data_IF_797083109470
#
_entry.id   IF_797083109470
#
_cell.length_a   1.000
_cell.length_b   1.000
_cell.length_c   1.000
_cell.angle_alpha   90.00
_cell.angle_beta   90.00
_cell.angle_gamma   90.00
#
_symmetry.space_group_name_H-M   'P 1'
#
loop_
_entity.id
_entity.type
_entity.pdbx_description
1 polymer ?
#
# COMPACT_ATOMS: atom_id res chain seq x y z
N UNK A 1 7.67 18.65 -0.62
CA UNK A 1 7.78 16.49 -0.40
C UNK A 1 8.07 16.17 -2.32
N UNK A 2 6.99 17.02 -3.18
CA UNK A 2 7.02 16.63 -4.55
C UNK A 2 8.88 16.79 -5.06
N UNK A 3 9.42 17.49 -4.83
CA UNK A 3 10.88 17.68 -5.08
C UNK A 3 11.74 16.51 -4.41
N UNK A 4 11.62 16.07 -3.21
CA UNK A 4 12.59 15.11 -2.56
C UNK A 4 11.73 13.55 -3.46
N UNK A 5 10.58 13.72 -4.11
CA UNK A 5 10.06 12.44 -4.54
C UNK A 5 10.76 12.19 -5.34
N UNK A 6 10.57 13.25 -7.09
CA UNK A 6 11.35 13.77 -7.79
C UNK A 6 12.77 13.33 -7.78
N UNK A 7 13.68 14.03 -6.63
CA UNK A 7 15.40 13.22 -6.58
C UNK A 7 15.59 11.93 -6.73
N UNK A 8 14.47 11.15 -5.44
CA UNK A 8 14.90 10.13 -5.33
C UNK A 8 13.97 8.41 -6.29
N UNK A 9 13.04 9.17 -7.09
CA UNK A 9 13.30 8.61 -8.38
C UNK A 9 14.13 8.89 -9.25
N UNK A 10 14.92 9.66 -9.93
CA UNK A 10 15.91 10.04 -10.38
C UNK A 10 16.91 9.39 -10.33
N UNK A 11 17.26 9.61 -8.75
CA UNK A 11 19.13 9.20 -8.38
C UNK A 11 18.55 7.14 -8.05
N UNK A 12 17.18 6.58 -8.07
CA UNK A 12 17.30 5.27 -7.90
C UNK A 12 18.08 4.37 -8.54
N UNK A 13 18.56 4.85 -10.44
CA UNK A 13 19.08 3.82 -11.06
C UNK A 13 20.89 4.33 -10.56
N UNK A 14 20.72 5.28 -10.16
CA UNK A 14 22.43 5.80 -9.71
C UNK A 14 22.76 4.56 -8.67
N UNK A 15 21.75 4.69 -7.56
CA UNK A 15 22.04 3.65 -6.02
C UNK A 15 21.71 2.26 -6.64
N UNK A 16 21.52 1.46 -7.76
CA UNK A 16 21.67 0.15 -7.91
C UNK A 16 22.62 0.25 -8.30
N UNK A 17 23.43 1.09 -9.34
CA UNK A 17 24.51 1.04 -9.76
C UNK A 17 26.02 1.22 -9.44
N UNK A 18 25.86 1.86 -8.09
CA UNK A 18 26.38 2.11 -6.99
C UNK A 18 26.88 0.72 -5.86
N UNK A 19 25.25 -0.14 -5.47
CA UNK A 19 25.15 -0.87 -4.57
C UNK A 19 26.17 -1.70 -5.75
N UNK A 20 25.73 -2.62 -7.02
CA UNK A 20 26.72 -3.31 -8.08
C UNK A 20 28.18 -3.29 -7.42
N UNK A 21 28.85 -1.93 -7.43
CA UNK A 21 30.39 -1.37 -7.67
C UNK A 21 30.99 -1.47 -5.59
N UNK A 22 29.46 -1.31 -4.95
CA UNK A 22 30.39 -1.33 -3.73
C UNK A 22 29.37 -1.31 -2.49
N UNK A 23 29.11 -2.20 -1.97
CA UNK A 23 27.68 -2.85 -0.91
C UNK A 23 27.42 -2.09 0.01
N UNK A 24 28.47 -1.35 0.34
CA UNK A 24 28.35 -0.51 1.76
C UNK A 24 27.93 0.34 1.18
N UNK A 25 28.64 1.48 0.38
CA UNK A 25 28.07 2.71 -0.22
C UNK A 25 27.17 2.85 -0.65
N UNK A 26 26.46 1.29 -1.49
CA UNK A 26 25.07 1.92 -2.14
C UNK A 26 23.95 1.30 -1.37
N UNK A 27 24.32 0.62 -0.23
CA UNK A 27 23.43 0.56 1.19
C UNK A 27 23.19 1.99 1.35
N UNK A 28 24.62 2.94 2.10
CA UNK A 28 24.19 3.53 2.31
C UNK A 28 23.39 5.27 1.60
N UNK A 29 23.90 4.75 0.33
CA UNK A 29 23.59 5.98 -0.38
C UNK A 29 21.63 5.30 -0.99
N UNK A 30 21.60 4.17 -1.09
CA UNK A 30 20.00 3.76 -0.87
C UNK A 30 18.84 4.03 0.52
N UNK A 31 19.77 3.97 1.63
CA UNK A 31 19.34 4.77 2.19
C UNK A 31 19.31 5.96 2.59
N UNK A 32 19.74 7.11 2.17
CA UNK A 32 19.43 8.23 1.86
C UNK A 32 18.48 8.92 0.89
N UNK A 33 18.59 8.18 -0.59
CA UNK A 33 17.60 8.33 -1.24
C UNK A 33 16.34 7.72 -0.97
N UNK A 34 16.11 6.37 -0.58
CA UNK A 34 14.81 5.88 -0.73
C UNK A 34 14.26 6.19 0.47
N UNK A 35 15.19 6.78 1.24
CA UNK A 35 14.16 7.61 2.73
C UNK A 35 14.03 9.27 2.37
N UNK A 36 15.13 10.03 1.35
CA UNK A 36 14.44 11.42 0.86
C UNK A 36 13.19 10.57 -0.08
N UNK A 37 12.85 9.75 -0.42
CA UNK A 37 11.67 9.58 -1.72
C UNK A 37 10.36 9.04 -0.22
N UNK A 38 10.46 8.43 0.51
CA UNK A 38 9.25 7.81 1.11
C UNK A 38 8.69 9.00 2.39
N UNK A 39 9.49 9.97 2.07
CA UNK A 39 9.57 11.69 3.30
C UNK A 39 9.14 12.24 2.66
N UNK A 40 9.30 12.47 0.86
CA UNK A 40 8.74 13.06 0.14
C UNK A 40 7.62 12.53 -0.58
N UNK A 41 6.88 11.83 -0.64
CA UNK A 41 5.90 10.88 -0.53
C UNK A 41 4.87 11.22 0.10
N UNK A 42 5.49 10.64 1.41
CA UNK A 42 4.26 10.84 2.83
C UNK A 42 3.64 12.54 2.89
N UNK A 43 4.93 13.44 2.56
CA UNK A 43 4.65 14.88 2.74
C UNK A 43 3.90 15.48 1.80
N UNK A 44 3.99 14.95 0.44
CA UNK A 44 2.85 15.01 -0.81
C UNK A 44 1.96 14.54 -0.27
N UNK A 45 1.22 13.41 -0.04
CA UNK A 45 0.34 12.89 -0.26
C UNK A 45 -0.65 12.91 1.30
N UNK A 46 0.16 13.58 2.56
CA UNK A 46 -0.84 14.20 3.44
C UNK A 46 -1.15 15.30 3.23
N UNK A 47 -0.30 16.25 2.40
CA UNK A 47 -0.55 17.62 1.88
C UNK A 47 -1.66 17.97 1.20
N UNK A 48 -1.40 17.20 0.34
CA UNK A 48 -2.68 16.34 -0.99
C UNK A 48 -4.04 16.02 -0.36
N UNK A 49 -3.94 15.27 0.16
CA UNK A 49 -5.23 14.88 0.59
C UNK A 49 -6.25 15.41 1.60
N UNK A 50 -5.53 16.31 2.37
CA UNK A 50 -5.78 17.28 3.41
C UNK A 50 -6.22 18.50 2.21
N UNK A 51 -6.07 19.05 1.69
CA UNK A 51 -6.12 20.28 0.71
C UNK A 51 -7.15 19.73 0.12
N UNK A 52 -7.32 18.16 -0.68
CA UNK A 52 -8.40 17.85 -1.32
C UNK A 52 -9.94 17.92 -0.62
N UNK A 53 -9.67 16.98 0.68
CA UNK A 53 -10.90 16.97 2.01
C UNK A 53 -11.45 18.39 2.19
N UNK A 54 -10.46 19.90 2.37
CA UNK A 54 -11.04 20.47 2.75
C UNK A 54 -11.39 21.39 1.31
N UNK A 55 -11.20 21.68 0.08
CA UNK A 55 -11.90 21.59 -0.56
C UNK A 55 -13.18 21.13 -1.76
N UNK A 56 -12.97 20.11 -1.04
CA UNK A 56 -14.23 18.71 -1.44
C UNK A 56 -15.67 19.29 -0.67
N UNK A 57 -15.65 20.14 0.61
CA UNK A 57 -16.50 20.08 1.54
C UNK A 57 -17.17 18.96 2.19
N UNK A 58 -18.01 18.83 2.83
CA UNK A 58 -18.54 17.40 3.45
C UNK A 58 -19.23 16.47 2.85
N UNK A 59 -19.98 17.05 1.66
CA UNK A 59 -20.63 15.91 0.52
C UNK A 59 -20.08 15.53 -0.52
N UNK A 60 -18.96 16.45 -0.49
CA UNK A 60 -17.63 16.11 -1.49
C UNK A 60 -16.94 14.83 -1.44
N UNK A 61 -16.30 14.89 -0.31
CA UNK A 61 -14.68 14.29 0.34
C UNK A 61 -15.02 12.84 -0.56
N UNK A 62 -16.45 12.04 -0.33
CA UNK A 62 -16.13 10.71 -1.09
C UNK A 62 -15.64 10.24 -2.36
N UNK A 63 -16.79 11.19 -2.89
CA UNK A 63 -15.98 11.63 -4.43
C UNK A 63 -14.79 11.65 -5.18
N UNK A 64 -14.02 12.64 -4.11
CA UNK A 64 -12.70 13.50 -4.52
C UNK A 64 -12.06 12.47 -3.96
N UNK A 65 -11.82 11.43 -2.90
CA UNK A 65 -11.20 10.45 -2.41
C UNK A 65 -10.84 9.60 -3.82
N UNK A 66 -12.41 8.75 -4.26
CA UNK A 66 -12.58 8.02 -5.50
C UNK A 66 -11.99 7.94 -6.28
N UNK A 67 -12.10 9.56 -6.87
CA UNK A 67 -11.62 9.98 -8.24
C UNK A 67 -9.57 9.79 -7.74
N UNK A 68 -9.35 10.48 -6.50
CA UNK A 68 -7.83 10.43 -6.41
C UNK A 68 -7.55 8.71 -6.39
N UNK A 69 -7.98 7.90 -5.88
CA UNK A 69 -7.40 6.70 -6.00
C UNK A 69 -7.64 6.00 -7.44
N UNK A 70 -8.69 6.42 -7.93
CA UNK A 70 -8.64 6.01 -9.14
C UNK A 70 -7.56 6.53 -10.13
N UNK A 71 -7.06 7.87 -10.22
CA UNK A 71 -6.44 8.67 -11.15
C UNK A 71 -4.80 7.86 -10.47
N UNK A 72 -4.53 7.59 -9.24
CA UNK A 72 -3.56 6.96 -8.91
C UNK A 72 -3.00 6.13 -9.34
N UNK A 73 -4.47 5.14 -9.41
CA UNK A 73 -4.23 3.51 -10.22
C UNK A 73 -4.09 3.85 -11.76
N UNK A 74 -4.80 4.71 -12.52
CA UNK A 74 -4.58 4.65 -13.61
C UNK A 74 -2.94 5.20 -14.16
N UNK A 75 -2.61 5.74 -13.51
CA UNK A 75 -1.13 6.42 -13.16
C UNK A 75 -0.29 5.41 -13.38
N UNK A 76 -0.08 4.55 -12.24
CA UNK A 76 0.51 3.41 -12.02
C UNK A 76 0.62 2.42 -13.25
N UNK A 77 -0.36 1.93 -13.57
CA UNK A 77 -0.93 1.53 -14.75
C UNK A 77 0.08 2.11 -16.46
N UNK A 78 -0.38 3.01 -16.18
CA UNK A 78 0.44 4.11 -17.32
C UNK A 78 1.86 4.23 -17.42
N UNK A 79 2.35 4.48 -16.27
CA UNK A 79 3.53 4.54 -15.82
C UNK A 79 4.64 3.22 -16.52
N UNK A 80 3.40 2.20 -15.86
CA UNK A 80 4.32 0.53 -15.78
C UNK A 80 4.51 0.52 -17.37
N UNK A 81 3.43 0.62 -17.96
CA UNK A 81 3.33 0.13 -19.62
C UNK A 81 4.21 1.12 -20.47
N UNK A 82 4.24 2.18 -20.06
CA UNK A 82 5.47 3.65 -20.54
C UNK A 82 7.15 2.80 -20.06
N UNK A 83 6.97 2.59 -19.37
CA UNK A 83 8.52 1.70 -18.24
C UNK A 83 8.63 0.70 -19.59
N UNK A 84 7.59 -0.25 -19.41
CA UNK A 84 8.03 -1.50 -20.12
C UNK A 84 8.80 -1.22 -21.56
N UNK A 85 8.29 -0.20 -22.03
CA UNK A 85 8.45 0.17 -23.69
C UNK A 85 9.41 1.12 -23.92
N UNK A 86 9.43 2.03 -23.14
CA UNK A 86 11.06 3.01 -22.87
C UNK A 86 12.51 2.07 -22.23
N UNK A 87 12.09 0.82 -21.73
CA UNK A 87 13.37 -0.30 -21.60
C UNK A 87 13.52 -1.22 -22.42
N UNK A 88 13.04 -1.27 -23.65
CA UNK A 88 12.83 -2.59 -24.32
C UNK A 88 13.70 -2.14 -25.45
N UNK A 89 15.50 -2.52 -26.07
CA UNK A 89 16.01 -3.31 -25.45
C UNK A 89 16.08 -2.71 -24.05
N UNK A 90 16.46 -3.45 -22.75
CA UNK A 90 17.16 -3.39 -21.54
C UNK A 90 18.60 -2.64 -21.70
N UNK A 91 19.22 -1.45 -21.15
CA UNK A 91 19.88 -1.01 -21.22
C UNK A 91 20.38 0.12 -19.87
N UNK A 92 21.28 0.13 -19.11
CA UNK A 92 21.13 1.02 -18.03
C UNK A 92 21.35 2.31 -18.26
N UNK A 93 21.47 2.81 -19.57
CA UNK A 93 21.12 4.21 -20.46
C UNK A 93 19.98 4.41 -20.62
N UNK A 94 19.11 3.02 -21.06
CA UNK A 94 17.66 3.51 -21.33
C UNK A 94 16.53 3.37 -20.28
N UNK A 95 17.10 3.07 -18.68
CA UNK A 95 16.75 2.25 -17.47
C UNK A 95 17.09 4.43 -16.81
N UNK A 96 18.01 4.36 -17.05
CA UNK A 96 18.29 6.05 -17.02
C UNK A 96 17.27 7.08 -16.96
N UNK A 97 17.37 6.95 -18.53
CA UNK A 97 16.27 8.12 -19.20
C UNK A 97 14.84 7.86 -18.95
N UNK A 98 14.20 6.71 -18.53
CA UNK A 98 12.94 5.91 -18.40
C UNK A 98 12.91 6.79 -17.42
N UNK A 99 13.54 6.84 -16.02
CA UNK A 99 13.18 7.32 -14.43
C UNK A 99 13.27 8.56 -14.47
N UNK A 100 14.80 9.16 -15.71
CA UNK A 100 14.24 10.82 -15.60
C UNK A 100 13.17 10.99 -16.15
N UNK A 101 12.73 10.44 -17.35
CA UNK A 101 11.69 11.19 -17.61
C UNK A 101 10.14 10.89 -17.07
N UNK A 102 10.09 10.35 -16.15
CA UNK A 102 9.06 10.32 -15.42
C UNK A 102 9.25 11.07 -14.46
N UNK A 103 10.39 11.36 -13.38
CA UNK A 103 10.88 12.41 -12.56
C UNK A 103 10.17 13.42 -12.87
N UNK A 104 10.68 13.73 -14.21
CA UNK A 104 10.43 15.28 -14.92
C UNK A 104 8.82 14.93 -15.29
N UNK A 105 8.17 14.48 -15.81
CA UNK A 105 6.72 13.95 -16.14
C UNK A 105 5.98 14.21 -14.51
N UNK A 106 6.37 13.57 -13.54
CA UNK A 106 5.77 13.85 -12.46
C UNK A 106 6.17 15.30 -11.49
N UNK A 107 7.09 15.87 -11.92
CA UNK A 107 7.35 17.40 -11.24
C UNK A 107 6.43 18.21 -12.11
N UNK A 108 6.57 18.41 -13.73
CA UNK A 108 5.94 18.71 -14.22
C UNK A 108 4.11 18.99 -13.97
N UNK A 109 3.42 17.89 -14.15
CA UNK A 109 2.56 17.22 -13.55
C UNK A 109 1.54 18.02 -12.25
N UNK A 110 2.70 17.99 -11.61
CA UNK A 110 2.71 18.24 -10.16
C UNK A 110 2.40 19.97 -10.14
N UNK A 111 3.48 20.20 -10.43
CA UNK A 111 3.64 21.62 -10.71
C UNK A 111 2.47 22.25 -11.39
N UNK A 112 1.57 21.46 -12.55
CA UNK A 112 0.83 21.87 -13.62
C UNK A 112 -0.50 21.83 -12.14
N UNK A 113 -1.27 20.81 -11.81
CA UNK A 113 -2.00 20.57 -11.11
C UNK A 113 -1.85 21.60 -9.29
N UNK A 114 -0.80 22.06 -8.95
CA UNK A 114 -1.06 23.36 -8.26
C UNK A 114 -1.08 24.43 -8.60
N UNK A 115 -1.11 24.82 -9.80
CA UNK A 115 -1.56 26.19 -10.54
C UNK A 115 -3.17 26.84 -10.00
N UNK A 116 -3.54 27.20 -9.74
CA UNK A 116 -4.77 27.81 -9.40
C UNK A 116 -5.64 26.91 -8.06
N UNK A 117 -5.43 25.60 -7.49
CA UNK A 117 -5.65 25.29 -6.91
C UNK A 117 -6.19 25.69 -5.40
N UNK A 118 -5.20 26.78 -4.99
CA UNK A 118 -5.46 27.50 -3.59
C UNK A 118 -6.61 28.83 -4.00
N UNK A 119 -7.81 29.28 -3.45
CA UNK A 119 -8.33 30.57 -3.87
C UNK A 119 -7.60 31.28 -2.76
N UNK A 120 -6.55 32.37 -3.74
CA UNK A 120 -5.78 33.76 -2.62
C UNK A 120 -6.91 34.46 -1.60
N UNK A 121 -8.10 34.03 -1.29
CA UNK A 121 -8.83 34.51 -0.24
C UNK A 121 -8.32 34.00 1.25
N UNK A 122 -7.35 34.94 2.03
CA UNK A 122 -7.50 34.76 2.97
C UNK A 122 -8.92 34.86 3.89
N UNK A 123 -9.43 33.24 3.82
CA UNK A 123 -10.61 33.07 4.73
C UNK A 123 -10.03 32.66 5.80
N UNK A 124 -10.26 33.32 7.26
CA UNK A 124 -10.06 33.45 8.23
C UNK A 124 -10.12 31.15 8.82
N UNK A 125 -8.15 31.08 8.83
CA UNK A 125 -8.19 29.46 8.90
C UNK A 125 -8.52 29.51 10.25
N UNK A 126 -10.15 29.27 10.54
CA UNK A 126 -10.43 28.65 12.01
C UNK A 126 -9.23 27.63 12.08
N UNK A 127 -8.16 27.86 12.55
CA UNK A 127 -7.05 26.73 12.99
C UNK A 127 -7.98 25.22 13.21
N UNK A 128 -8.25 24.83 12.63
CA UNK A 128 -8.32 23.10 13.10
C UNK A 128 -6.94 22.91 13.52
N UNK A 129 -6.94 23.05 14.51
CA UNK A 129 -5.82 23.15 15.43
C UNK A 129 -5.42 21.30 15.23
N UNK A 130 -5.10 20.55 13.87
CA UNK A 130 -4.42 19.40 13.74
C UNK A 130 -3.97 18.96 15.11
N UNK A 131 -4.80 18.58 16.13
CA UNK A 131 -4.05 17.89 17.81
C UNK A 131 -3.31 16.97 17.29
N UNK A 132 -2.08 16.99 17.21
CA UNK A 132 -0.65 16.51 16.78
C UNK A 132 -0.70 15.26 17.85
N UNK A 133 -1.17 14.09 17.65
CA UNK A 133 -1.38 12.71 18.53
C UNK A 133 -0.03 12.39 18.76
N UNK A 134 0.29 12.04 19.47
CA UNK A 134 1.76 11.19 19.59
C UNK A 134 1.63 10.17 19.24
N UNK A 135 2.74 9.43 18.93
CA UNK A 135 2.76 7.48 18.36
C UNK A 135 2.80 6.93 19.93
N UNK A 136 2.66 7.27 20.97
CA UNK A 136 2.22 6.97 21.97
C UNK A 136 0.54 6.62 22.11
N UNK A 137 0.11 8.06 22.10
CA UNK A 137 -1.85 7.91 22.27
C UNK A 137 -2.05 7.52 21.31
N UNK A 138 -1.40 7.44 20.10
CA UNK A 138 -1.63 6.18 18.90
C UNK A 138 -2.02 4.95 19.27
N UNK A 139 -1.15 4.09 19.99
CA UNK A 139 -0.94 3.04 20.19
C UNK A 139 -1.73 2.64 21.25
N UNK A 140 -1.61 3.59 22.32
CA UNK A 140 -2.78 3.70 23.38
C UNK A 140 -4.28 3.25 22.67
N UNK A 141 -4.64 4.42 21.98
CA UNK A 141 -6.23 4.39 21.63
C UNK A 141 -6.42 2.80 21.07
N UNK A 142 -5.62 1.90 20.15
CA UNK A 142 -6.22 1.07 19.94
C UNK A 142 -6.00 0.06 20.58
N UNK A 143 -4.88 -0.10 21.71
CA UNK A 143 -4.55 -1.55 22.52
C UNK A 143 -5.17 -1.45 23.64
N UNK A 144 -6.34 -0.40 23.88
CA UNK A 144 -7.17 -0.18 24.65
C UNK A 144 -8.55 -0.58 24.90
N UNK A 145 -8.57 -0.98 23.74
CA UNK A 145 -10.11 -1.98 23.03
C UNK A 145 -9.57 -3.25 22.41
N UNK A 146 -10.51 -4.39 22.83
CA UNK A 146 -9.56 -5.74 22.21
C UNK A 146 -9.97 -6.05 21.28
N UNK A 147 -11.22 -5.46 20.31
CA UNK A 147 -12.10 -5.34 18.98
C UNK A 147 -10.68 -4.89 18.40
N UNK A 148 -10.43 -3.39 18.26
CA UNK A 148 -9.48 -2.51 17.88
C UNK A 148 -8.73 -2.94 17.67
N UNK A 149 -7.83 -3.88 19.01
CA UNK A 149 -6.23 -4.83 19.22
C UNK A 149 -6.17 -5.74 18.00
N UNK A 150 -7.70 -6.18 17.61
CA UNK A 150 -7.48 -7.71 17.56
C UNK A 150 -7.67 -7.25 15.59
N UNK A 151 -8.82 -6.05 15.18
CA UNK A 151 -8.56 -5.37 13.74
C UNK A 151 -7.42 -4.75 13.52
N UNK A 152 -6.34 -4.26 14.70
CA UNK A 152 -5.06 -3.83 13.89
C UNK A 152 -4.16 -4.58 13.59
N UNK A 153 -4.24 -5.49 14.60
CA UNK A 153 -3.64 -6.92 14.51
C UNK A 153 -3.75 -7.64 12.81
N UNK A 154 -4.70 -7.42 12.56
CA UNK A 154 -5.50 -7.91 11.68
C UNK A 154 -5.02 -7.53 10.20
N UNK A 155 -4.77 -5.97 10.45
CA UNK A 155 -4.89 -4.74 9.14
C UNK A 155 -3.59 -5.29 8.96
N UNK A 156 -2.22 -5.48 10.19
CA UNK A 156 -1.49 -5.58 10.07
C UNK A 156 -0.86 -6.71 8.94
N UNK A 157 -1.27 -7.74 9.37
CA UNK A 157 -1.00 -9.24 8.75
C UNK A 157 -1.48 -9.00 7.43
N UNK A 158 -2.93 -8.55 7.25
CA UNK A 158 -3.15 -8.51 5.79
C UNK A 158 -2.40 -7.31 4.47
N UNK A 159 -1.81 -6.28 5.21
CA UNK A 159 -1.33 -5.19 4.51
C UNK A 159 0.52 -5.68 3.79
N UNK A 160 0.66 -6.31 5.62
CA UNK A 160 2.23 -6.64 5.15
C UNK A 160 2.32 -8.07 4.46
N UNK A 161 1.42 -8.71 3.97
CA UNK A 161 1.10 -10.01 2.80
C UNK A 161 0.91 -8.98 1.69
N UNK A 162 0.12 -8.67 1.30
CA UNK A 162 -0.31 -7.46 0.26
C UNK A 162 1.19 -6.63 -0.29
N UNK A 163 1.44 -5.75 0.80
CA UNK A 163 2.62 -4.99 0.51
C UNK A 163 3.25 -5.69 0.25
N UNK A 164 3.67 -6.48 1.02
CA UNK A 164 5.15 -7.23 0.63
C UNK A 164 5.91 -7.81 -0.78
N UNK A 165 4.68 -8.55 -1.81
CA UNK A 165 4.77 -9.05 -2.56
C UNK A 165 5.34 -7.86 -4.01
N UNK A 166 5.06 -6.24 -3.33
CA UNK A 166 5.22 -5.47 -4.30
C UNK A 166 6.59 -5.39 -4.75
N UNK A 167 7.97 -5.83 -4.02
CA UNK A 167 8.93 -6.10 -3.99
C UNK A 167 9.49 -7.92 -5.18
N UNK A 168 8.28 -8.06 -4.79
CA UNK A 168 9.11 -9.80 -5.24
C UNK A 168 8.16 -10.10 -6.03
N UNK A 169 7.19 -10.03 -6.55
CA UNK A 169 6.28 -10.24 -7.52
C UNK A 169 7.16 -10.20 -9.11
N UNK A 170 7.89 -8.92 -9.69
CA UNK A 170 8.57 -9.28 -10.36
C UNK A 170 9.26 -9.62 -10.99
N UNK A 171 11.07 -9.78 -9.92
CA UNK A 171 12.09 -10.96 -9.96
C UNK A 171 11.43 -12.13 -9.42
N UNK A 172 10.38 -12.04 -9.03
CA UNK A 172 9.61 -13.95 -9.23
C UNK A 172 9.17 -14.40 -10.96
N UNK A 173 8.85 -13.40 -11.31
CA UNK A 173 8.42 -13.72 -12.97
C UNK A 173 9.82 -14.02 -13.72
N UNK A 174 10.87 -12.96 -13.26
CA UNK A 174 12.06 -12.65 -14.00
C UNK A 174 12.88 -14.13 -13.95
N UNK A 175 12.96 -14.73 -12.73
CA UNK A 175 13.83 -15.54 -12.05
C UNK A 175 13.18 -17.10 -12.12
N UNK A 176 12.09 -17.48 -12.11
CA UNK A 176 11.08 -18.45 -12.14
C UNK A 176 10.56 -19.22 -14.00
N UNK A 177 10.56 -17.84 -14.46
CA UNK A 177 10.05 -17.90 -15.89
C UNK A 177 10.89 -17.36 -16.94
N UNK A 178 11.83 -17.24 -16.33
CA UNK A 178 12.86 -16.25 -17.23
C UNK A 178 12.07 -15.20 -18.32
N UNK A 179 11.32 -14.31 -17.48
CA UNK A 179 10.47 -13.14 -18.16
C UNK A 179 11.55 -12.17 -17.92
N UNK A 180 11.28 -11.69 -19.82
CA UNK A 180 12.49 -10.60 -19.94
C UNK A 180 12.05 -9.17 -18.71
N UNK A 181 12.52 -8.33 -19.06
CA UNK A 181 12.55 -6.53 -17.77
C UNK A 181 10.48 -6.33 -18.70
N UNK A 182 10.84 -6.17 -19.99
CA UNK A 182 9.34 -5.68 -20.56
C UNK A 182 8.09 -6.49 -19.91
N UNK A 183 8.40 -8.09 -19.91
CA UNK A 183 7.42 -8.62 -19.12
C UNK A 183 7.31 -8.76 -17.92
N UNK A 184 8.26 -8.60 -16.81
CA UNK A 184 7.98 -7.90 -15.59
C UNK A 184 7.28 -7.29 -15.69
N UNK A 185 7.91 -5.57 -16.08
CA UNK A 185 7.06 -4.43 -15.42
C UNK A 185 5.58 -4.81 -16.24
N UNK A 186 5.14 -5.54 -16.98
CA UNK A 186 4.03 -6.09 -17.22
C UNK A 186 3.06 -6.49 -15.97
N UNK A 187 3.40 -7.10 -15.44
CA UNK A 187 2.78 -7.80 -14.05
C UNK A 187 2.28 -6.66 -13.09
N UNK A 188 3.01 -5.60 -13.13
CA UNK A 188 2.27 -4.12 -12.16
C UNK A 188 1.39 -4.04 -13.23
N UNK A 189 1.50 -3.68 -14.69
CA UNK A 189 0.10 -3.12 -15.41
C UNK A 189 -1.42 -4.06 -15.11
N UNK A 190 -1.08 -5.47 -15.31
CA UNK A 190 -2.13 -6.44 -14.83
C UNK A 190 -2.55 -6.14 -13.83
N UNK A 191 -1.62 -6.57 -12.90
CA UNK A 191 -2.42 -6.62 -11.30
C UNK A 191 -3.01 -5.05 -10.71
N UNK A 192 -2.36 -4.06 -11.22
CA UNK A 192 -3.22 -2.74 -10.89
C UNK A 192 -4.64 -2.79 -11.97
N UNK A 193 -4.66 -3.49 -12.79
CA UNK A 193 -5.82 -3.46 -14.14
C UNK A 193 -7.07 -4.19 -12.94
N UNK A 194 -6.60 -5.36 -12.39
CA UNK A 194 -7.69 -6.09 -11.90
C UNK A 194 -8.11 -5.47 -10.14
N UNK A 195 -6.89 -4.41 -9.89
CA UNK A 195 -6.97 -3.82 -8.71
C UNK A 195 -8.54 -2.92 -8.70
N UNK A 196 -8.41 -1.78 -9.86
CA UNK A 196 -9.38 -1.24 -10.70
C UNK A 196 -10.41 -1.62 -10.76
N UNK A 197 -10.67 -2.70 -11.41
CA UNK A 197 -11.77 -3.50 -11.59
C UNK A 197 -13.00 -3.75 -10.24
N UNK A 198 -11.57 -4.21 -9.75
CA UNK A 198 -12.35 -4.92 -8.09
C UNK A 198 -12.43 -3.77 -7.19
N UNK A 199 -11.87 -2.49 -6.76
CA UNK A 199 -12.44 -1.02 -6.37
C UNK A 199 -13.66 -0.89 -7.12
N UNK A 200 -14.03 -0.93 -8.20
CA UNK A 200 -15.44 -0.57 -9.14
C UNK A 200 -16.70 -1.54 -8.50
N UNK A 201 -16.14 -2.69 -8.55
CA UNK A 201 -17.27 -3.78 -8.14
C UNK A 201 -17.51 -3.72 -6.39
N UNK A 202 -16.06 -3.61 -5.63
CA UNK A 202 -16.47 -3.15 -4.27
C UNK A 202 -17.38 -1.87 -3.75
N UNK A 203 -16.98 -0.57 -5.03
CA UNK A 203 -17.99 0.27 -4.55
C UNK A 203 -19.35 0.14 -5.31
N UNK A 204 -19.19 -0.42 -6.07
CA UNK A 204 -20.98 -0.75 -6.58
C UNK A 204 -21.36 -2.06 -5.78
N UNK A 205 -20.69 -2.53 -4.93
CA UNK A 205 -21.19 -3.85 -3.42
C UNK A 205 -21.60 -2.88 -2.78
N UNK A 206 -21.29 -1.53 -2.06
CA UNK A 206 -21.20 -1.01 -0.98
C UNK A 206 -22.99 -0.75 -0.75
N UNK A 207 -23.20 -0.77 0.38
CA UNK A 207 -24.89 -0.64 0.76
C UNK A 207 -25.49 -1.75 0.38
N UNK A 208 -24.93 -2.65 -0.54
CA UNK A 208 -26.00 -4.06 -0.49
C UNK A 208 -25.48 -5.11 0.00
N UNK A 209 -24.32 -5.23 -0.02
CA UNK A 209 -23.80 -6.15 0.90
C UNK A 209 -22.89 -5.87 1.87
N UNK A 210 -22.90 -6.65 3.18
CA UNK A 210 -22.27 -6.28 4.62
C UNK A 210 -20.76 -5.94 4.29
N UNK A 211 -20.11 -5.33 4.61
CA UNK A 211 -18.98 -4.33 4.54
C UNK A 211 -17.54 -5.44 5.23
N UNK A 212 -18.16 -6.63 6.41
CA UNK A 212 -17.24 -7.81 6.04
C UNK A 212 -17.56 -9.06 5.62
N UNK A 213 -18.21 -9.12 4.90
CA UNK A 213 -18.42 -10.21 3.65
C UNK A 213 -17.74 -9.40 2.62
N UNK A 214 -17.31 -8.39 2.34
CA UNK A 214 -17.11 -8.02 1.03
C UNK A 214 -15.79 -8.26 1.43
N UNK A 215 -15.03 -7.90 2.84
CA UNK A 215 -13.57 -7.75 2.87
C UNK A 215 -13.25 -9.55 3.19
N UNK A 216 -14.19 -10.02 3.25
CA UNK A 216 -13.40 -11.64 3.84
C UNK A 216 -13.49 -11.81 2.33
N UNK A 217 -14.57 -11.53 1.71
CA UNK A 217 -14.18 -12.17 0.07
C UNK A 217 -12.95 -11.86 -0.76
N UNK A 218 -12.58 -10.56 -0.33
CA UNK A 218 -11.29 -9.84 -0.94
C UNK A 218 -10.32 -10.82 -0.31
N UNK A 219 -10.46 -10.45 1.11
CA UNK A 219 -9.19 -11.80 1.46
C UNK A 219 -8.43 -12.73 0.92
N UNK A 220 -10.19 -13.39 0.61
CA UNK A 220 -10.03 -15.03 0.24
C UNK A 220 -9.54 -15.01 -1.24
N UNK A 221 -9.75 -14.04 -1.96
CA UNK A 221 -9.66 -13.66 -3.19
C UNK A 221 -7.89 -13.28 -3.86
N UNK A 222 -7.48 -12.84 -2.11
CA UNK A 222 -5.98 -12.34 -2.44
C UNK A 222 -5.08 -13.65 -1.61
N UNK A 223 -5.90 -14.55 -0.98
CA UNK A 223 -5.31 -15.74 -0.47
C UNK A 223 -5.53 -16.98 -1.58
N UNK A 224 -5.94 -16.99 -2.26
CA UNK A 224 -6.37 -17.82 -3.16
C UNK A 224 -5.36 -17.50 -4.31
N UNK A 225 -4.94 -15.91 -4.78
CA UNK A 225 -3.51 -15.48 -5.60
C UNK A 225 -2.77 -15.98 -5.17
N UNK A 226 -2.23 -15.55 -3.59
CA UNK A 226 -0.84 -16.01 -3.43
C UNK A 226 -0.81 -17.89 -3.21
N UNK A 227 -1.72 -18.51 -3.31
CA UNK A 227 -1.17 -19.88 -3.43
C UNK A 227 -1.29 -20.57 -4.95
N UNK A 228 -2.12 -19.74 -5.39
CA UNK A 228 -2.07 -20.23 -6.87
C UNK A 228 -0.68 -19.68 -7.49
N UNK A 229 0.05 -18.54 -7.15
CA UNK A 229 1.22 -17.75 -7.12
C UNK A 229 2.52 -19.30 -6.78
N UNK A 230 2.20 -19.27 -5.80
CA UNK A 230 3.26 -20.76 -5.29
C UNK A 230 3.08 -21.51 -5.95
N UNK A 231 1.72 -22.42 -6.08
CA UNK A 231 1.72 -23.60 -7.40
C UNK A 231 2.20 -23.48 -8.47
N UNK A 232 2.56 -22.08 -9.22
CA UNK A 232 2.75 -21.83 -10.51
C UNK A 232 4.57 -21.96 -10.35
N UNK A 233 5.02 -21.83 -9.32
CA UNK A 233 6.40 -22.47 -9.17
C UNK A 233 6.64 -23.84 -9.05
N UNK A 234 5.87 -24.49 -8.78
CA UNK A 234 6.11 -25.58 -8.63
C UNK A 234 6.08 -26.44 -10.43
N UNK A 235 5.10 -25.95 -10.44
CA UNK A 235 4.14 -26.22 -12.12
C UNK A 235 5.42 -25.54 -12.79
N UNK A 236 6.23 -24.81 -12.63
CA UNK A 236 6.58 -24.13 -13.61
C UNK A 236 6.46 -23.27 -14.85
N UNK A 237 4.59 -22.71 -14.61
CA UNK A 237 4.17 -22.58 -15.57
C UNK A 237 3.36 -21.33 -15.44
N UNK A 238 3.94 -20.49 -16.56
CA UNK A 238 3.74 -19.14 -16.89
C UNK A 238 2.20 -18.30 -16.38
N UNK A 239 1.21 -19.06 -17.48
CA UNK A 239 -0.04 -19.19 -17.41
C UNK A 239 -0.74 -19.33 -15.55
N UNK A 240 -0.49 -19.78 -15.53
CA UNK A 240 -0.79 -20.55 -13.61
C UNK A 240 -0.34 -19.24 -13.20
N UNK A 241 0.77 -18.59 -13.38
CA UNK A 241 1.41 -17.22 -12.85
C UNK A 241 0.49 -16.39 -12.76
N UNK A 242 0.25 -16.54 -14.01
CA UNK A 242 -0.74 -14.85 -14.29
C UNK A 242 -2.06 -14.65 -14.31
N UNK A 243 -2.05 -16.36 -13.98
CA UNK A 243 -3.79 -16.20 -13.42
C UNK A 243 -3.72 -15.95 -11.44
N UNK A 244 -2.55 -16.35 -10.89
CA UNK A 244 -2.54 -16.26 -9.66
C UNK A 244 -2.63 -14.39 -9.48
N UNK A 245 -1.49 -13.69 -10.12
CA UNK A 245 -1.54 -12.08 -10.29
C UNK A 245 -2.92 -11.71 -10.40
N UNK A 246 -3.61 -12.27 -11.21
CA UNK A 246 -4.95 -11.50 -11.66
C UNK A 246 -6.16 -11.51 -9.92
N UNK A 247 -5.88 -12.84 -9.69
CA UNK A 247 -6.93 -12.91 -8.06
C UNK A 247 -6.32 -12.40 -7.09
N UNK A 248 -4.82 -12.22 -7.03
CA UNK A 248 -4.42 -11.39 -6.04
C UNK A 248 -4.40 -10.27 -6.47
N UNK A 249 -4.71 -9.22 -7.55
CA UNK A 249 -5.15 -8.07 -7.66
C UNK A 249 -6.64 -7.86 -7.87
N UNK A 250 -7.75 -8.89 -7.86
CA UNK A 250 -8.79 -8.86 -7.49
C UNK A 250 -9.00 -8.89 -5.91
N UNK A 251 -8.63 -9.79 -5.36
CA UNK A 251 -8.61 -9.88 -3.74
C UNK A 251 -7.99 -8.28 -3.08
N UNK A 252 -7.18 -7.72 -3.79
CA UNK A 252 -6.40 -6.78 -3.12
C UNK A 252 -7.26 -5.44 -3.32
N UNK A 253 -7.78 -5.58 -4.60
CA UNK A 253 -9.40 -4.59 -4.64
C UNK A 253 -10.20 -4.10 -3.74
N UNK A 254 -10.62 -4.86 -3.90
CA UNK A 254 -11.97 -5.54 -2.81
C UNK A 254 -11.62 -5.20 -1.65
N UNK A 255 -10.33 -6.35 -0.62
CA UNK A 255 -9.83 -6.05 0.49
C UNK A 255 -10.01 -4.44 0.63
N UNK A 256 -9.05 -3.84 -0.31
CA UNK A 256 -8.64 -2.02 0.29
C UNK A 256 -10.12 -1.68 0.28
N UNK A 257 -10.76 -1.62 -0.50
CA UNK A 257 -11.95 -0.22 -0.04
C UNK A 257 -12.70 -1.02 0.77
N UNK A 258 -13.18 -2.48 1.23
CA UNK A 258 -14.19 -2.85 2.33
C UNK A 258 -13.08 -2.60 3.64
N UNK A 259 -11.89 -3.05 4.04
CA UNK A 259 -11.37 -2.75 5.02
C UNK A 259 -11.13 -1.02 5.46
N UNK A 260 -10.59 -0.48 4.29
CA UNK A 260 -11.46 1.06 4.61
C UNK A 260 -12.70 1.68 5.21
N UNK A 261 -13.48 0.86 4.30
CA UNK A 261 -14.63 0.94 5.55
C UNK A 261 -15.04 0.42 6.34
N UNK A 262 -13.97 -0.62 6.40
CA UNK A 262 -14.55 -0.98 8.17
C UNK A 262 -13.45 -0.70 9.14
N UNK A 263 -12.38 -0.05 8.83
CA UNK A 263 -11.84 1.38 9.43
C UNK A 263 -12.70 2.48 9.82
N UNK A 264 -13.01 3.05 9.15
CA UNK A 264 -14.38 4.17 9.69
C UNK A 264 -15.17 3.47 10.82
N UNK A 265 -15.80 2.61 10.24
CA UNK A 265 -16.64 1.95 11.24
C UNK A 265 -16.00 1.37 12.55
N UNK A 266 -14.68 1.52 12.80
CA UNK A 266 -13.74 0.88 14.38
C UNK A 266 -13.49 2.36 14.46
N UNK A 267 -14.05 3.44 14.15
CA UNK A 267 -13.36 5.04 15.00
C UNK A 267 -14.69 5.41 15.93
N UNK A 268 -13.73 5.93 16.98
CA UNK A 268 -14.87 6.64 17.70
C UNK A 268 -15.34 7.78 17.26
N UNK A 269 -16.08 8.44 17.36
CA UNK A 269 -16.77 10.01 17.31
C UNK A 269 -16.09 11.14 18.14
N UNK A 270 -15.63 12.03 17.63
CA UNK A 270 -14.47 12.96 18.05
C UNK A 270 -13.26 12.85 18.04
N UNK A 271 -12.87 11.26 18.05
CA UNK A 271 -11.22 11.03 17.62
C UNK A 271 -10.67 10.02 16.77
N UNK A 272 -11.61 10.48 15.50
CA UNK A 272 -11.09 10.29 13.85
C UNK A 272 -9.76 10.12 13.77
N UNK A 273 -9.24 11.63 14.18
CA UNK A 273 -8.05 11.76 13.52
C UNK A 273 -6.85 10.66 14.36
N UNK A 274 -7.22 10.34 15.39
CA UNK A 274 -6.13 9.38 15.77
C UNK A 274 -6.65 8.15 15.89
N UNK A 275 -7.58 7.71 15.64
CA UNK A 275 -7.61 6.11 14.54
C UNK A 275 -6.88 6.43 13.40
N UNK A 276 -7.17 7.63 12.35
CA UNK A 276 -7.02 7.47 11.27
C UNK A 276 -5.36 7.37 11.41
N UNK A 277 -4.39 8.10 12.47
CA UNK A 277 -3.40 8.21 12.69
C UNK A 277 -2.92 6.87 12.85
N UNK A 278 -3.42 6.08 13.95
CA UNK A 278 -2.91 4.84 13.88
C UNK A 278 -3.34 3.81 12.91
N UNK A 279 -3.98 3.70 12.02
CA UNK A 279 -4.13 3.12 10.65
C UNK A 279 -3.28 3.34 10.02
N UNK A 280 -2.76 4.60 9.61
CA UNK A 280 -1.42 5.12 9.01
C UNK A 280 -0.11 4.58 9.62
N UNK A 281 -0.02 4.36 10.80
CA UNK A 281 1.25 3.91 11.53
C UNK A 281 1.14 2.01 11.05
N UNK A 282 -0.45 1.11 10.94
CA UNK A 282 -0.51 -0.02 10.86
C UNK A 282 0.46 -0.08 9.02
N UNK A 283 -0.14 0.62 8.81
CA UNK A 283 0.21 0.82 7.09
C UNK A 283 1.45 0.93 6.98
N UNK A 284 2.15 1.64 7.41
CA UNK A 284 3.92 2.06 7.59
C UNK A 284 4.17 0.82 8.30
N UNK A 285 4.11 0.17 9.26
CA UNK A 285 5.20 -0.74 9.70
C UNK A 285 4.44 -2.44 8.90
N UNK A 286 3.63 -2.66 8.33
CA UNK A 286 3.26 -3.65 7.51
C UNK A 286 3.76 -3.60 6.42
N UNK A 287 4.26 -2.37 5.57
CA UNK A 287 4.47 -2.17 4.29
C UNK A 287 6.03 -2.42 4.62
N UNK A 288 7.06 -1.43 5.57
CA UNK A 288 8.51 -2.12 6.18
C UNK A 288 8.50 -3.75 6.70
N UNK A 289 7.69 -4.07 7.35
CA UNK A 289 7.80 -5.45 8.11
C UNK A 289 7.44 -6.11 6.16
N UNK A 290 6.40 -6.60 5.27
CA UNK A 290 6.61 -7.14 4.26
C UNK A 290 7.73 -6.58 3.48
N UNK A 291 7.90 -5.44 2.95
CA UNK A 291 9.15 -4.94 2.15
C UNK A 291 10.72 -5.63 2.62
N UNK A 292 11.01 -5.50 3.40
CA UNK A 292 11.98 -5.43 4.31
C UNK A 292 11.89 -7.31 4.97
N UNK A 293 10.81 -7.70 5.76
CA UNK A 293 10.88 -9.25 5.95
C UNK A 293 11.18 -10.15 4.86
N UNK A 294 10.40 -10.00 3.93
CA UNK A 294 10.14 -10.62 2.51
C UNK A 294 11.46 -10.77 2.06
N UNK A 295 12.35 -9.61 1.45
CA UNK A 295 13.25 -9.62 1.00
C UNK A 295 14.38 -10.55 1.73
N UNK A 296 14.91 -10.15 3.14
CA UNK A 296 15.95 -11.02 3.62
C UNK A 296 15.25 -12.48 4.01
N UNK A 297 14.47 -12.52 4.04
CA UNK A 297 13.87 -14.14 4.24
C UNK A 297 14.13 -15.01 2.97
N UNK A 298 13.82 -14.34 1.62
CA UNK A 298 13.85 -14.87 0.56
C UNK A 298 15.79 -15.04 0.11
N UNK A 299 16.28 -14.04 0.69
CA UNK A 299 17.78 -14.57 0.40
C UNK A 299 18.38 -14.92 2.00
N UNK A 300 18.00 -15.23 2.78
CA UNK A 300 18.36 -16.58 3.46
C UNK A 300 18.42 -17.92 3.15
N UNK A 301 16.95 -18.27 2.82
CA UNK A 301 16.19 -19.42 2.08
C UNK A 301 17.20 -19.31 0.91
N UNK A 302 17.23 -18.77 0.13
CA UNK A 302 18.10 -18.96 -1.12
C UNK A 302 19.87 -19.39 -1.24
N UNK A 303 20.58 -18.60 0.07
CA UNK A 303 21.57 -18.96 0.36
C UNK A 303 21.85 -20.31 0.79
N UNK A 304 20.46 -20.73 1.88
CA UNK A 304 20.73 -21.96 2.68
C UNK A 304 20.58 -23.43 1.84
N UNK A 305 19.31 -22.89 0.27
CA UNK A 305 19.08 -24.09 -0.54
C UNK A 305 19.72 -24.20 -2.05
N UNK A 306 20.78 -23.06 -1.76
CA UNK A 306 21.35 -22.65 -3.10
C UNK A 306 20.19 -22.15 -4.28
N UNK A 307 18.89 -22.13 -4.02
CA UNK A 307 17.46 -21.94 -5.23
C UNK A 307 17.37 -21.00 -4.72
N UNK A 308 17.64 -20.11 -5.83
CA UNK A 308 16.58 -18.89 -5.72
C UNK A 308 14.73 -18.89 -5.93
N UNK A 309 14.55 -19.79 -6.28
CA UNK A 309 12.82 -19.91 -6.49
C UNK A 309 12.56 -20.80 -5.33
N UNK A 310 13.51 -21.64 -4.46
CA UNK A 310 12.90 -22.03 -3.12
C UNK A 310 12.49 -20.35 -2.25
N UNK A 311 13.22 -19.22 -2.09
CA UNK A 311 13.08 -18.44 -1.56
C UNK A 311 11.82 -17.65 -1.49
N UNK A 312 11.74 -17.39 -2.86
CA UNK A 312 10.37 -16.83 -3.28
C UNK A 312 8.84 -17.75 -2.97
N UNK A 313 9.31 -19.25 -3.23
CA UNK A 313 7.84 -19.44 -2.53
C UNK A 313 7.93 -19.62 -1.36
N UNK A 314 8.95 -19.95 -0.25
CA UNK A 314 8.63 -19.60 1.10
C UNK A 314 8.00 -18.11 1.25
N UNK A 315 8.48 -17.05 0.65
CA UNK A 315 8.04 -15.75 1.06
C UNK A 315 6.61 -15.52 0.85
N UNK A 316 6.45 -16.25 -0.32
CA UNK A 316 4.91 -15.98 -0.92
C UNK A 316 3.47 -17.30 0.10
N UNK A 317 4.43 -18.26 0.39
CA UNK A 317 4.03 -19.24 1.72
C UNK A 317 3.78 -18.84 2.51
N UNK A 318 4.74 -17.51 3.36
CA UNK A 318 4.43 -17.40 4.57
C UNK A 318 3.55 -15.80 3.95
N UNK A 319 3.14 -15.25 3.08
CA UNK A 319 1.97 -14.48 2.70
C UNK A 319 1.22 -15.18 2.78
N UNK A 320 0.53 -16.08 2.12
CA UNK A 320 -0.77 -17.02 2.63
C UNK A 320 -0.69 -17.05 4.01
N UNK A 321 -0.01 -17.42 4.58
CA UNK A 321 -0.42 -18.36 5.80
C UNK A 321 -0.58 -16.81 6.76
N UNK A 322 -0.09 -15.49 6.69
CA UNK A 322 -0.53 -14.12 7.08
C UNK A 322 -1.83 -14.02 6.81
N UNK A 323 -2.40 -14.26 5.50
CA UNK A 323 -3.81 -13.57 4.91
C UNK A 323 -4.75 -14.57 5.32
N UNK A 324 -4.02 -16.03 5.85
CA UNK A 324 -5.11 -17.14 6.05
C UNK A 324 -5.49 -16.78 7.78
N UNK A 325 -4.22 -16.35 8.26
CA UNK A 325 -4.87 -15.91 9.90
C UNK A 325 -5.61 -14.58 9.73
N UNK A 326 -5.42 -13.77 8.56
CA UNK A 326 -6.27 -12.64 8.73
C UNK A 326 -7.56 -12.98 8.27
N UNK A 327 -8.10 -13.66 7.70
CA UNK A 327 -9.09 -14.22 7.07
C UNK A 327 -10.28 -14.82 8.32
N UNK A 328 -9.38 -15.76 9.25
CA UNK A 328 -9.51 -15.67 10.28
C UNK A 328 -9.86 -14.89 11.13
N UNK A 329 -9.11 -14.43 11.62
CA UNK A 329 -9.42 -13.23 12.61
C UNK A 329 -10.58 -11.99 12.03
N UNK A 330 -11.17 -11.79 10.65
CA UNK A 330 -11.71 -11.20 10.39
C UNK A 330 -12.92 -11.68 11.11
N UNK A 331 -13.23 -12.91 10.81
CA UNK A 331 -14.39 -13.94 11.48
C UNK A 331 -14.82 -13.48 12.53
N UNK A 332 -14.18 -13.17 13.52
CA UNK A 332 -14.02 -13.16 15.01
C UNK A 332 -14.21 -11.08 15.30
N UNK A 333 -13.75 -10.24 14.64
CA UNK A 333 -14.23 -9.18 14.65
C UNK A 333 -15.92 -8.67 14.67
N UNK A 334 -16.40 -8.37 15.41
CA UNK A 334 -17.30 -7.94 16.11
C UNK A 334 -17.63 -6.46 15.84
N UNK A 335 -17.63 -5.55 15.08
CA UNK A 335 -17.79 -3.94 14.69
C UNK A 335 -18.88 -3.57 15.59
N UNK A 336 -20.18 -4.15 16.17
CA UNK A 336 -21.18 -3.75 16.52
C UNK A 336 -20.82 -3.77 18.50
N UNK A 337 -20.27 -4.69 18.40
CA UNK A 337 -19.22 -4.90 20.02
C UNK A 337 -18.51 -3.57 20.32
N UNK A 338 -17.73 -3.53 18.96
CA UNK A 338 -16.56 -2.21 19.50
C UNK A 338 -17.61 -0.81 19.67
N UNK A 339 -18.17 -0.60 19.17
CA UNK A 339 -19.28 0.87 18.82
C UNK A 339 -20.23 0.80 20.45
N UNK A 340 -21.04 -0.35 20.64
CA UNK A 340 -21.20 -0.49 22.27
C UNK A 340 -20.06 -0.40 23.33
N UNK A 341 -18.88 -0.91 23.12
CA UNK A 341 -18.25 -0.13 23.77
C UNK A 341 -17.64 1.17 23.59
N UNK A 342 -17.16 1.81 22.60
CA UNK A 342 -17.46 3.39 22.28
C UNK A 342 -18.14 4.25 23.12
N UNK A 343 -18.98 3.62 22.89
CA UNK A 343 -20.42 4.82 23.75
C UNK A 343 -20.30 4.78 25.00
N UNK A 344 -19.42 3.58 25.78
CA UNK A 344 -19.87 3.59 27.42
C UNK A 344 -19.13 4.66 27.88
N UNK A 345 -19.69 5.74 28.88
CA UNK A 345 -18.67 6.70 29.83
C UNK A 345 -17.51 6.83 29.89
N UNK A 346 -17.20 5.54 30.20
CA UNK A 346 -16.05 4.73 31.18
C UNK A 346 -15.03 4.98 30.10
N UNK A 347 -15.38 4.63 28.38
CA UNK A 347 -14.48 4.36 27.77
C UNK A 347 -14.04 5.73 27.17
N UNK A 348 -15.23 6.42 26.90
CA UNK A 348 -14.92 8.03 26.60
C UNK A 348 -14.40 8.83 27.25
N UNK A 349 -13.81 8.92 28.67
CA UNK A 349 -13.27 9.35 29.08
C UNK A 349 -11.91 8.71 29.43
N UNK A 350 -11.76 7.48 29.30
CA UNK A 350 -10.25 7.13 29.24
C UNK A 350 -9.85 7.47 28.21
N UNK A 351 -10.51 7.62 26.73
CA UNK A 351 -9.94 8.34 25.57
C UNK A 351 -9.57 9.53 26.02
N UNK A 352 -10.05 10.60 26.14
CA UNK A 352 -9.49 11.66 26.14
C UNK A 352 -8.98 12.01 27.74
N UNK A 353 -8.58 11.49 28.27
CA UNK A 353 -7.57 11.40 29.44
C UNK A 353 -6.61 10.98 28.72
N UNK A 354 -6.42 10.30 27.55
CA UNK A 354 -4.99 9.23 26.89
C UNK A 354 -4.77 11.03 25.45
N UNK A 355 -5.59 11.98 25.04
CA UNK A 355 -5.38 12.73 24.85
C UNK A 355 -4.91 13.71 24.68
N UNK A 356 -5.06 14.13 26.64
CA UNK A 356 -4.34 14.88 27.11
C UNK A 356 -2.61 14.61 27.46
#
# INVERSE_FOLDING_TARGET
GLVLCVIGVIVSPQVAFLLSQNFWLGILAGVFAFGAWGMGYNLSAVSYLSLATELSGENGRGKTIAVMWFMMIVSIIATAIGLSRMVDPYTPEAMMRAFNMVGIAALTLGLLGLLWLEPRTRADSAQATAEAYTFKQMTEAITRNPVGKTFFVYLFLLLAAILGQDVLLEPFGAEAFGLTVTQTTRITSIWGTFVLIAILIAGALEGRVAKRTVAQAGNLGALAGFLVIVASGFVHSTSVFYTGVTLLGLGTGIATVSNLSLMFDLTVPGEVGLYIGAWGVSNALSRLAGSVLGGVLRDAVTQLTGQALSGYLVVFGIEALMLFAAVLMLSRIDVSAFRRQAEEPAFVEKVALAAE
#
